data_IF_682754212724
#
_entry.id   IF_682754212724
#
_cell.length_a   1.000
_cell.length_b   1.000
_cell.length_c   1.000
_cell.angle_alpha   90.00
_cell.angle_beta   90.00
_cell.angle_gamma   90.00
#
_symmetry.space_group_name_H-M   'P 1'
#
loop_
_entity.id
_entity.type
_entity.pdbx_description
1 polymer ?
#
# COMPACT_ATOMS: atom_id res chain seq x y z
N UNK A 1 -3.10 7.82 -40.03
CA UNK A 1 -3.26 6.75 -40.08
C UNK A 1 -3.00 6.03 -39.09
N UNK A 2 -1.45 6.54 -38.38
CA UNK A 2 -0.38 6.20 -37.59
C UNK A 2 -1.39 6.64 -36.26
N UNK A 3 -1.51 8.08 -35.95
CA UNK A 3 -2.03 8.38 -34.83
C UNK A 3 -3.66 8.00 -34.19
N UNK A 4 -4.52 7.83 -35.30
CA UNK A 4 -5.92 7.11 -34.76
C UNK A 4 -5.82 5.96 -34.33
N UNK A 5 -4.81 4.96 -34.68
CA UNK A 5 -4.04 3.79 -34.59
C UNK A 5 -3.68 3.79 -32.76
N UNK A 6 -2.70 4.91 -32.32
CA UNK A 6 -2.43 5.64 -30.93
C UNK A 6 -3.50 5.89 -30.07
N UNK A 7 -4.03 6.63 -30.62
CA UNK A 7 -4.94 7.10 -30.06
C UNK A 7 -6.26 6.18 -29.45
N UNK A 8 -6.65 4.87 -30.31
CA UNK A 8 -7.21 3.56 -30.26
C UNK A 8 -6.52 2.85 -29.13
N UNK A 9 -5.10 2.68 -29.03
CA UNK A 9 -4.68 1.72 -28.28
C UNK A 9 -4.61 2.39 -26.83
N UNK A 10 -4.02 3.90 -26.45
CA UNK A 10 -4.29 4.40 -25.49
C UNK A 10 -6.00 4.70 -25.15
N UNK A 11 -6.94 4.22 -25.67
CA UNK A 11 -8.46 4.70 -25.31
C UNK A 11 -8.32 2.89 -25.03
N UNK A 12 -7.59 1.88 -25.24
CA UNK A 12 -8.14 0.51 -24.78
C UNK A 12 -7.58 0.19 -23.82
N UNK A 13 -6.14 0.99 -23.56
CA UNK A 13 -5.09 0.59 -22.27
C UNK A 13 -6.14 1.21 -21.30
N UNK A 14 -6.36 2.78 -21.00
CA UNK A 14 -6.68 3.14 -20.09
C UNK A 14 -8.42 2.71 -19.32
N UNK A 15 -8.95 1.97 -20.88
CA UNK A 15 -10.46 1.03 -20.05
C UNK A 15 -9.71 -0.23 -19.88
N UNK A 16 -8.73 -0.82 -19.44
CA UNK A 16 -8.66 -2.03 -19.45
C UNK A 16 -7.21 -2.27 -18.47
N UNK A 17 -6.70 -1.00 -17.89
CA UNK A 17 -6.20 -1.06 -16.85
C UNK A 17 -6.15 -1.56 -15.82
N UNK A 18 -7.78 -1.15 -15.52
CA UNK A 18 -8.50 -1.59 -13.97
C UNK A 18 -8.66 -2.84 -14.27
N UNK A 19 -8.65 -3.94 -15.27
CA UNK A 19 -8.85 -5.04 -15.21
C UNK A 19 -8.06 -6.06 -15.54
N UNK A 20 -6.21 -5.35 -15.64
CA UNK A 20 -5.07 -6.06 -15.65
C UNK A 20 -4.24 -5.49 -14.39
N UNK A 21 -4.45 -4.96 -13.51
CA UNK A 21 -3.60 -4.88 -12.25
C UNK A 21 -4.29 -6.31 -10.94
N UNK A 22 -3.66 -6.71 -10.43
CA UNK A 22 -3.96 -7.93 -9.13
C UNK A 22 -4.20 -7.24 -8.31
N UNK A 23 -5.15 -7.80 -7.49
CA UNK A 23 -5.57 -7.50 -6.43
C UNK A 23 -4.68 -7.69 -5.21
N UNK A 24 -4.28 -6.91 -4.15
CA UNK A 24 -3.19 -7.27 -2.97
C UNK A 24 -3.62 -8.39 -2.21
N UNK A 25 -3.35 -9.40 -2.07
CA UNK A 25 -3.79 -11.01 -1.07
C UNK A 25 -3.00 -10.90 0.08
N UNK A 26 -2.04 -9.53 0.35
CA UNK A 26 -1.23 -9.94 2.07
C UNK A 26 0.01 -8.99 1.15
N UNK A 27 0.66 -9.25 2.59
CA UNK A 27 2.40 -8.91 3.32
C UNK A 27 2.92 -9.52 3.58
N UNK A 28 3.95 -10.15 2.94
CA UNK A 28 5.00 -11.30 3.69
C UNK A 28 6.24 -10.11 4.71
N UNK A 29 6.42 -10.73 5.56
CA UNK A 29 7.46 -9.77 6.54
C UNK A 29 9.01 -10.78 6.28
N UNK A 30 10.15 -10.23 5.82
CA UNK A 30 11.70 -10.46 5.66
C UNK A 30 12.44 -9.72 6.54
N UNK A 31 12.93 -10.17 6.88
CA UNK A 31 14.13 -9.69 7.57
C UNK A 31 15.50 -10.01 6.92
N UNK A 32 16.12 -8.66 6.86
CA UNK A 32 17.44 -9.13 5.67
C UNK A 32 18.46 -7.83 5.71
N UNK A 33 19.65 -8.02 5.75
CA UNK A 33 20.87 -6.80 5.52
C UNK A 33 20.45 -6.15 4.97
N UNK A 34 20.49 -6.70 3.25
CA UNK A 34 20.17 -6.11 2.32
C UNK A 34 18.13 -6.12 1.99
N UNK A 35 18.27 -4.86 1.68
CA UNK A 35 16.69 -4.66 1.29
C UNK A 35 16.14 -5.03 -0.05
N UNK A 36 15.44 -5.88 0.32
CA UNK A 36 14.85 -7.03 -1.56
C UNK A 36 14.03 -6.05 -2.48
N UNK A 37 14.48 -5.96 -3.53
CA UNK A 37 13.64 -5.49 -4.90
C UNK A 37 12.31 -4.51 -4.68
N UNK A 38 11.44 -5.65 -4.38
CA UNK A 38 10.11 -6.39 -4.79
C UNK A 38 9.42 -6.00 -3.29
N UNK A 39 10.16 -4.69 -2.25
CA UNK A 39 9.58 -4.50 -1.38
C UNK A 39 8.60 -3.22 -1.14
N UNK A 40 8.04 -2.89 -0.50
CA UNK A 40 6.84 -2.18 -0.41
C UNK A 40 8.09 -0.81 -0.02
N UNK A 41 7.44 0.36 -0.84
CA UNK A 41 8.13 1.44 -0.88
C UNK A 41 7.76 2.59 -0.32
N UNK A 42 8.05 3.71 0.47
CA UNK A 42 7.78 4.53 1.09
C UNK A 42 7.46 5.61 -0.27
N UNK A 43 5.85 6.29 0.21
CA UNK A 43 5.74 7.00 -1.05
C UNK A 43 6.27 8.42 -0.85
N UNK A 44 7.19 8.58 0.17
CA UNK A 44 7.58 9.89 0.47
C UNK A 44 9.63 9.45 0.12
N UNK A 45 10.22 8.64 0.14
CA UNK A 45 11.48 8.05 -0.09
C UNK A 45 12.24 8.67 1.62
N UNK A 46 12.10 8.15 2.24
CA UNK A 46 12.26 8.57 3.87
C UNK A 46 13.24 6.82 4.29
N UNK A 47 12.61 6.15 3.53
CA UNK A 47 13.06 4.66 4.10
C UNK A 47 12.10 3.62 4.30
N UNK A 48 12.47 2.57 3.74
CA UNK A 48 11.28 1.18 3.46
C UNK A 48 11.67 0.72 5.05
N UNK A 49 13.02 0.51 5.53
CA UNK A 49 13.07 -0.63 6.47
C UNK A 49 12.25 -0.13 7.77
N UNK A 50 11.55 -1.11 8.21
CA UNK A 50 10.11 -0.76 9.46
C UNK A 50 10.70 -0.37 10.19
N UNK A 51 11.99 -0.98 11.23
CA UNK A 51 12.99 -0.76 11.83
C UNK A 51 13.88 0.20 11.83
N UNK A 52 13.38 1.07 10.75
CA UNK A 52 14.46 2.86 10.58
C UNK A 52 14.41 3.28 11.89
N UNK A 53 15.53 3.81 12.38
CA UNK A 53 15.76 5.15 13.62
C UNK A 53 15.36 3.51 15.08
N UNK A 54 15.52 2.57 14.99
CA UNK A 54 14.76 1.85 16.40
C UNK A 54 15.66 0.93 16.78
N UNK A 55 17.09 0.39 15.46
CA UNK A 55 18.20 -0.46 15.67
C UNK A 55 17.58 -1.80 15.53
N UNK A 56 17.94 -3.28 15.98
CA UNK A 56 17.76 -4.55 15.95
C UNK A 56 17.57 -4.93 14.41
N UNK A 57 16.96 -5.35 14.06
CA UNK A 57 17.11 -6.54 12.55
C UNK A 57 16.26 -5.25 11.08
N UNK A 58 16.92 -5.18 10.20
CA UNK A 58 16.16 -4.47 9.45
C UNK A 58 14.68 -5.35 8.81
N UNK A 59 13.53 -4.69 9.18
CA UNK A 59 12.68 -5.02 8.20
C UNK A 59 11.94 -4.73 7.59
N UNK A 60 11.60 -5.37 6.43
CA UNK A 60 10.95 -5.11 5.03
C UNK A 60 9.40 -6.12 4.91
N UNK A 61 8.36 -5.25 4.17
CA UNK A 61 6.87 -5.31 4.04
C UNK A 61 7.53 -5.92 2.60
N UNK A 62 6.70 -7.69 1.84
CA UNK A 62 6.82 -7.49 0.60
C UNK A 62 5.35 -7.74 -0.03
N UNK A 63 4.94 -6.75 -0.56
CA UNK A 63 3.32 -7.31 -1.30
C UNK A 63 3.04 -8.78 -1.94
N UNK A 64 2.06 -9.46 -1.78
CA UNK A 64 1.49 -10.46 -2.40
C UNK A 64 0.35 -10.40 -2.95
N UNK A 65 0.29 -10.66 -4.28
CA UNK A 65 -0.79 -10.50 -5.31
C UNK A 65 -1.01 -11.40 -5.93
N UNK A 66 -2.94 -10.97 -6.17
CA UNK A 66 -3.77 -12.20 -6.48
C UNK A 66 -4.47 -12.08 -7.77
N UNK A 67 -5.21 -12.78 -8.56
CA UNK A 67 -5.87 -12.47 -9.84
C UNK A 67 -7.44 -13.01 -8.96
N UNK A 68 -7.28 -13.25 -8.03
CA UNK A 68 -8.74 -14.37 -7.29
C UNK A 68 -9.41 -13.10 -6.03
N UNK A 69 -10.10 -12.60 -6.35
CA UNK A 69 -11.13 -11.73 -5.80
C UNK A 69 -11.03 -12.13 -4.53
N UNK A 70 -11.66 -13.44 -4.62
CA UNK A 70 -11.64 -13.92 -2.50
C UNK A 70 -10.28 -14.07 -2.07
N UNK A 71 -9.17 -14.11 -2.37
CA UNK A 71 -8.11 -14.27 -1.92
C UNK A 71 -7.29 -12.88 -1.35
N UNK A 72 -7.77 -11.87 -1.91
CA UNK A 72 -7.66 -10.71 -2.05
C UNK A 72 -8.12 -10.11 -0.37
N UNK A 73 -6.98 -9.19 -0.14
CA UNK A 73 -7.27 -8.19 1.41
C UNK A 73 -8.30 -6.77 1.24
N UNK A 74 -8.87 -6.78 2.08
CA UNK A 74 -10.00 -5.59 2.16
C UNK A 74 -9.55 -4.31 2.70
N UNK A 75 -8.52 -4.65 3.89
CA UNK A 75 -8.28 -3.85 5.07
C UNK A 75 -7.03 -4.87 5.59
N UNK A 76 -6.12 -3.67 6.03
CA UNK A 76 -5.03 -4.35 6.73
C UNK A 76 -5.11 -3.77 8.46
N UNK A 77 -4.50 -4.76 9.49
CA UNK A 77 -4.40 -4.41 11.20
C UNK A 77 -3.28 -4.43 11.66
N UNK A 78 -2.74 -3.66 12.23
CA UNK A 78 -1.51 -3.56 12.98
C UNK A 78 -2.00 -4.07 14.37
N UNK A 79 -1.51 -5.11 14.98
CA UNK A 79 -1.53 -5.77 16.42
C UNK A 79 -0.01 -5.41 16.99
N UNK A 80 -0.28 -4.66 18.57
CA UNK A 80 0.86 -4.99 19.37
C UNK A 80 0.55 -5.62 20.13
N UNK A 81 1.42 -6.64 20.75
CA UNK A 81 0.99 -7.76 21.84
C UNK A 81 2.03 -8.11 22.63
N UNK A 82 1.70 -7.84 23.99
CA UNK A 82 2.66 -8.52 24.88
C UNK A 82 3.86 -9.67 24.79
N UNK A 83 3.21 -10.69 24.20
CA UNK A 83 4.01 -11.66 23.56
C UNK A 83 3.98 -12.18 22.36
N UNK A 84 4.73 -13.15 22.19
CA UNK A 84 4.89 -13.49 20.61
C UNK A 84 4.32 -14.51 20.58
N UNK A 85 3.30 -13.70 19.38
CA UNK A 85 2.50 -14.95 18.67
C UNK A 85 3.50 -16.15 17.82
N UNK A 86 3.10 -17.78 18.24
CA UNK A 86 3.61 -18.83 17.72
C UNK A 86 3.32 -18.52 16.04
N UNK A 87 3.67 -18.58 14.79
CA UNK A 87 3.77 -18.71 13.47
C UNK A 87 3.86 -17.29 12.78
N UNK A 88 3.87 -16.21 13.67
CA UNK A 88 4.17 -14.68 12.65
C UNK A 88 5.11 -14.34 13.05
N UNK A 89 6.05 -13.91 12.07
CA UNK A 89 6.77 -12.55 12.14
C UNK A 89 6.57 -11.30 12.44
N UNK A 90 7.50 -11.03 13.62
CA UNK A 90 7.35 -9.88 14.08
C UNK A 90 8.01 -8.72 13.87
N UNK A 91 7.55 -7.50 13.61
CA UNK A 91 7.98 -6.45 12.72
C UNK A 91 8.90 -5.64 13.49
N UNK A 92 9.20 -5.84 14.99
CA UNK A 92 9.97 -5.24 15.84
C UNK A 92 11.08 -6.10 16.02
N UNK A 93 11.48 -7.20 15.21
CA UNK A 93 12.21 -7.54 15.84
C UNK A 93 13.76 -7.68 15.80
N UNK A 94 14.21 -8.15 17.06
CA UNK A 94 15.83 -7.63 17.29
C UNK A 94 15.94 -5.73 18.01
N UNK A 95 14.62 -4.85 17.98
CA UNK A 95 14.28 -3.64 18.54
C UNK A 95 13.99 -3.63 20.00
N UNK A 96 13.66 -4.73 20.31
CA UNK A 96 12.87 -4.74 21.80
C UNK A 96 11.41 -4.07 21.79
N UNK A 97 11.07 -3.90 22.63
CA UNK A 97 9.28 -3.46 23.17
C UNK A 97 8.43 -4.80 22.87
N UNK A 98 7.30 -3.68 22.44
CA UNK A 98 5.73 -4.95 22.36
C UNK A 98 6.33 -5.79 20.93
N UNK A 99 5.97 -7.10 20.64
CA UNK A 99 5.80 -7.48 19.49
C UNK A 99 4.56 -6.80 18.45
N UNK A 100 4.62 -6.90 17.36
CA UNK A 100 4.11 -5.95 16.35
C UNK A 100 3.67 -7.04 14.91
N UNK A 101 2.34 -7.03 14.51
CA UNK A 101 1.79 -8.31 13.55
C UNK A 101 1.11 -7.07 12.80
N UNK A 102 1.22 -7.28 11.19
CA UNK A 102 0.12 -6.77 10.46
C UNK A 102 -0.56 -8.26 9.56
N UNK A 103 -1.58 -8.11 9.76
CA UNK A 103 -2.79 -8.67 8.95
C UNK A 103 -3.36 -8.08 8.12
N UNK A 104 -3.70 -8.94 7.11
CA UNK A 104 -5.15 -8.64 6.21
C UNK A 104 -6.33 -9.30 6.59
N UNK A 105 -7.44 -8.44 6.37
CA UNK A 105 -8.67 -9.03 6.37
C UNK A 105 -8.96 -9.29 5.45
N UNK A 106 -10.04 -10.14 4.99
CA UNK A 106 -10.70 -10.58 3.80
C UNK A 106 -11.72 -10.75 4.11
N UNK A 107 -12.95 -9.83 3.24
CA UNK A 107 -14.48 -9.96 3.21
C UNK A 107 -14.79 -10.25 1.52
N UNK A 108 -15.78 -10.86 1.98
CA UNK A 108 -16.27 -10.94 0.69
C UNK A 108 -16.82 -9.85 -0.30
N UNK A 109 -17.84 -8.97 0.55
CA UNK A 109 -18.45 -7.97 -0.33
C UNK A 109 -17.82 -6.67 0.17
N UNK A 110 -16.74 -6.54 0.65
CA UNK A 110 -16.15 -5.52 0.65
C UNK A 110 -15.06 -4.67 -0.63
N UNK A 111 -14.48 -3.56 -0.80
CA UNK A 111 -13.71 -3.02 -1.91
C UNK A 111 -12.24 -4.11 -1.80
N UNK A 112 -11.63 -4.41 -2.77
CA UNK A 112 -10.48 -5.54 -3.00
C UNK A 112 -9.30 -4.57 -2.80
N UNK A 113 -8.34 -4.49 -2.36
CA UNK A 113 -7.04 -3.45 -2.55
C UNK A 113 -6.61 -4.13 -3.71
N UNK A 114 -6.21 -2.81 -4.28
CA UNK A 114 -5.26 -2.83 -5.43
C UNK A 114 -4.11 -2.37 -5.34
N UNK A 115 -3.92 -1.52 -4.62
CA UNK A 115 -2.62 -0.76 -4.26
C UNK A 115 -2.37 -0.85 -2.50
N UNK A 116 -1.02 -0.67 -2.53
CA UNK A 116 -0.39 -0.44 -1.26
C UNK A 116 0.99 -0.02 -0.95
N UNK A 117 1.30 0.79 0.14
CA UNK A 117 2.48 1.12 -0.09
C UNK A 117 2.85 1.71 0.98
N UNK A 118 4.05 1.99 1.77
CA UNK A 118 4.80 2.61 2.71
C UNK A 118 4.53 4.29 3.20
N UNK A 119 4.14 4.79 4.13
CA UNK A 119 3.82 6.13 4.55
C UNK A 119 5.48 5.90 5.44
N UNK A 120 6.17 7.52 5.67
CA UNK A 120 7.13 7.89 6.75
C UNK A 120 6.89 8.59 7.21
N UNK A 121 7.18 9.55 8.10
CA UNK A 121 6.47 10.55 8.34
C UNK A 121 6.71 11.35 9.65
N UNK A 122 6.54 12.75 10.10
CA UNK A 122 6.17 13.42 11.38
C UNK A 122 4.55 12.73 12.20
N UNK A 123 3.90 12.70 10.85
CA UNK A 123 2.38 13.48 11.24
C UNK A 123 2.09 12.24 10.51
N UNK A 124 0.61 12.23 11.16
CA UNK A 124 -0.65 11.08 10.33
C UNK A 124 -0.50 11.28 8.99
N UNK A 125 -0.56 10.24 8.08
CA UNK A 125 -1.24 10.39 6.56
C UNK A 125 -1.86 10.83 5.74
N UNK A 126 -2.90 11.54 6.49
CA UNK A 126 -4.53 11.83 6.18
C UNK A 126 -4.29 12.53 4.82
N UNK A 127 -3.26 13.92 5.01
CA UNK A 127 -3.22 14.94 4.04
C UNK A 127 -3.22 13.87 2.87
N UNK A 128 -2.68 13.02 2.68
CA UNK A 128 -1.86 12.09 1.39
C UNK A 128 -3.23 11.09 1.13
N UNK A 129 -3.48 10.81 2.36
CA UNK A 129 -5.23 9.79 1.43
C UNK A 129 -5.99 10.78 0.85
N UNK A 130 -5.54 10.98 -0.49
CA UNK A 130 -6.34 11.51 -1.43
C UNK A 130 -6.66 10.51 -2.86
N UNK A 131 -8.00 10.03 -3.18
CA UNK A 131 -8.01 9.23 -4.36
C UNK A 131 -7.69 10.02 -5.38
N UNK A 132 -7.80 11.07 -5.60
CA UNK A 132 -7.64 11.70 -6.54
C UNK A 132 -6.20 12.12 -7.20
N UNK A 133 -5.53 12.43 -5.90
CA UNK A 133 -4.02 12.47 -6.37
C UNK A 133 -3.32 11.52 -6.13
N UNK A 134 -2.88 10.62 -5.31
CA UNK A 134 -2.49 9.56 -4.73
C UNK A 134 -3.17 7.90 -5.26
N UNK A 135 -4.42 7.73 -4.80
CA UNK A 135 -5.51 6.78 -5.21
C UNK A 135 -5.35 5.81 -3.63
N UNK A 136 -4.53 6.33 -2.36
CA UNK A 136 -4.37 6.01 -1.47
C UNK A 136 -5.85 6.17 -0.86
N UNK A 137 -6.80 5.58 0.04
CA UNK A 137 -7.72 5.78 0.52
C UNK A 137 -7.95 5.58 2.34
N UNK A 138 -6.97 4.85 2.37
CA UNK A 138 -7.30 4.05 4.10
C UNK A 138 -5.42 4.06 4.26
N UNK A 139 -5.61 3.74 5.70
CA UNK A 139 -4.29 3.79 6.79
C UNK A 139 -4.43 2.39 7.72
N UNK A 140 -3.90 2.23 8.47
CA UNK A 140 -2.71 1.31 9.84
C UNK A 140 -3.27 2.45 10.81
N UNK A 141 -3.25 2.01 12.07
CA UNK A 141 -2.42 2.72 13.04
C UNK A 141 -0.87 2.98 12.57
N UNK A 142 -0.14 3.71 13.38
CA UNK A 142 1.22 3.97 13.43
C UNK A 142 1.69 2.63 13.71
N UNK A 143 2.37 1.82 12.60
CA UNK A 143 3.02 0.46 13.37
C UNK A 143 4.06 0.72 14.40
N UNK A 144 4.65 2.05 14.41
CA UNK A 144 5.68 2.12 15.86
C UNK A 144 5.14 2.90 16.87
N UNK A 145 3.99 2.87 17.22
CA UNK A 145 3.01 3.38 17.94
C UNK A 145 4.34 2.72 19.24
N UNK A 146 4.24 3.72 20.46
CA UNK A 146 4.89 3.71 21.35
C UNK A 146 6.23 2.86 21.48
N UNK A 147 7.48 3.40 20.12
CA UNK A 147 8.30 3.40 20.24
C UNK A 147 8.75 4.54 20.48
N UNK A 148 9.73 4.84 20.84
CA UNK A 148 10.35 6.28 21.14
C UNK A 148 11.46 6.63 19.55
N UNK A 149 12.23 5.99 19.45
CA UNK A 149 13.12 5.74 18.48
C UNK A 149 14.12 6.40 18.98
N UNK A 150 14.71 7.36 17.97
CA UNK A 150 15.92 8.09 18.36
C UNK A 150 15.44 9.48 18.52
N UNK A 151 14.95 10.09 19.59
CA UNK A 151 13.98 11.07 20.26
C UNK A 151 14.48 12.65 19.26
N UNK A 152 15.98 12.31 18.37
CA UNK A 152 15.59 13.67 17.73
C UNK A 152 15.72 13.65 16.21
N UNK A 153 14.85 12.13 16.02
CA UNK A 153 14.14 12.03 14.29
C UNK A 153 13.02 12.15 14.10
N UNK A 154 12.89 13.43 12.98
CA UNK A 154 11.09 13.27 12.86
C UNK A 154 10.11 12.34 11.93
N UNK A 155 10.94 11.57 11.44
CA UNK A 155 10.45 10.46 10.77
C UNK A 155 10.31 8.63 11.62
N UNK A 156 9.76 9.01 12.50
CA UNK A 156 9.78 7.36 12.98
C UNK A 156 8.56 6.96 13.00
N UNK A 157 7.04 7.55 12.51
CA UNK A 157 6.10 7.12 12.91
C UNK A 157 5.83 6.56 11.22
N UNK A 158 5.05 5.13 10.97
CA UNK A 158 4.73 4.24 9.96
C UNK A 158 3.70 3.95 9.60
N UNK A 159 3.37 3.77 8.65
CA UNK A 159 2.15 4.12 8.05
C UNK A 159 2.07 2.97 7.00
N UNK A 160 1.10 1.49 7.03
CA UNK A 160 0.52 0.65 5.82
C UNK A 160 -0.34 1.42 5.20
N UNK A 161 -0.50 1.95 4.24
CA UNK A 161 -1.27 2.80 2.83
C UNK A 161 -1.79 1.97 1.90
N UNK A 162 -3.18 2.30 1.64
CA UNK A 162 -4.02 1.02 0.56
C UNK A 162 -5.12 1.93 -0.46
N UNK A 163 -4.81 1.48 -1.14
CA UNK A 163 -6.63 2.13 -2.28
C UNK A 163 -6.89 0.94 -3.03
N UNK A 164 -7.97 1.09 -3.82
CA UNK A 164 -8.74 0.13 -4.44
C UNK A 164 -9.32 0.20 -5.57
N UNK A 165 -8.71 1.17 -6.51
CA UNK A 165 -9.23 1.30 -7.87
C UNK A 165 -10.35 0.59 -8.18
N UNK A 166 -11.61 1.06 -8.00
CA UNK A 166 -12.73 1.25 -9.02
C UNK A 166 -13.46 2.61 -8.12
N UNK A 167 -13.99 3.44 -9.38
CA UNK A 167 -14.65 4.12 -10.77
C UNK A 167 -13.84 4.85 -11.79
N UNK A 168 -13.94 4.23 -12.73
CA UNK A 168 -13.44 5.63 -14.03
C UNK A 168 -14.49 6.27 -14.15
N UNK A 169 -14.31 7.51 -13.97
CA UNK A 169 -15.39 8.62 -15.23
C UNK A 169 -14.45 8.95 -16.21
N UNK A 170 -14.20 8.30 -17.30
CA UNK A 170 -14.51 8.73 -18.22
C UNK A 170 -15.39 9.53 -18.70
N UNK A 171 -15.64 10.73 -18.32
CA UNK A 171 -16.73 11.68 -19.00
C UNK A 171 -15.97 11.43 -20.55
N UNK A 172 -16.76 11.19 -21.45
CA UNK A 172 -17.02 10.79 -22.68
C UNK A 172 -17.47 12.48 -23.17
N UNK A 173 -16.68 13.22 -23.70
CA UNK A 173 -17.27 14.11 -24.06
C UNK A 173 -17.30 14.23 -25.32
N UNK A 174 -18.87 13.94 -25.37
CA UNK A 174 -20.29 14.13 -26.65
C UNK A 174 -19.40 14.74 -27.25
N UNK A 175 -18.41 14.27 -28.43
CA UNK A 175 -18.42 15.27 -29.39
C UNK A 175 -19.69 15.52 -30.45
N UNK A 176 -20.04 16.76 -30.15
CA UNK A 176 -20.67 17.13 -31.26
C UNK A 176 -20.37 17.22 -32.77
N UNK A 177 -21.22 16.44 -33.56
CA UNK A 177 -20.76 15.47 -34.65
C UNK A 177 -21.53 17.17 -35.67
N UNK A 178 -20.78 17.27 -36.11
CA UNK A 178 -21.22 18.98 -37.02
C UNK A 178 -21.59 18.19 -38.83
N UNK A 179 -22.28 17.04 -38.75
CA UNK A 179 -23.01 16.45 -39.51
C UNK A 179 -24.47 15.73 -39.56
N UNK A 180 -25.04 16.70 -38.70
CA UNK A 180 -26.50 16.34 -39.01
C UNK A 180 -27.32 17.48 -38.63
N UNK A 181 -28.46 17.89 -40.22
CA UNK A 181 -28.41 18.30 -41.12
C UNK A 181 -28.13 19.79 -41.40
#
# INVERSE_FOLDING_TARGET
MADQLFDKFDKFYDKYETHLTPYVSGVDVVYSKTPPDNRLRDVQGHGDDINAYEGGNFVYLIPQYTNHADEACTSFKVRIETSSIPGLKDLANGAGGKYRYLTCEKRKDDKKIRRVALFRGSDDPTTLLDKDRHGFTNKTIDINEGRDGNSDIDFIKVYLIWGYDEEGNVTVAQEHDPSSP
#
